data_IF_968075362140
#
_entry.id   IF_968075362140
#
_cell.length_a   1.000
_cell.length_b   1.000
_cell.length_c   1.000
_cell.angle_alpha   90.00
_cell.angle_beta   90.00
_cell.angle_gamma   90.00
#
_symmetry.space_group_name_H-M   'P 1'
#
loop_
_entity.id
_entity.type
_entity.pdbx_description
1 polymer ?
#
# COMPACT_ATOMS: atom_id res chain seq x y z
N UNK A 1 58.87 47.93 -47.74
CA UNK A 1 57.75 48.15 -48.25
C UNK A 1 56.78 47.09 -47.70
N UNK A 2 57.09 46.39 -46.49
CA UNK A 2 56.29 47.15 -45.28
C UNK A 2 55.57 45.96 -44.23
N UNK A 3 56.33 45.29 -43.69
CA UNK A 3 56.25 44.72 -42.39
C UNK A 3 54.92 44.33 -41.81
N UNK A 4 54.87 43.26 -40.75
CA UNK A 4 56.44 42.24 -40.34
C UNK A 4 55.48 40.97 -39.74
N UNK A 5 55.98 39.42 -40.95
CA UNK A 5 56.56 38.77 -40.14
C UNK A 5 56.08 38.41 -38.48
N UNK A 6 55.46 36.73 -38.45
CA UNK A 6 55.94 35.60 -38.00
C UNK A 6 56.45 35.70 -36.69
N UNK A 7 55.84 34.33 -36.31
CA UNK A 7 56.29 33.01 -36.19
C UNK A 7 55.59 31.83 -35.49
N UNK A 8 54.82 30.50 -35.78
CA UNK A 8 54.80 29.54 -35.17
C UNK A 8 56.27 28.77 -35.18
N UNK A 9 56.89 27.60 -34.39
CA UNK A 9 56.53 25.90 -34.21
C UNK A 9 56.11 25.44 -32.96
N UNK A 10 55.91 24.12 -33.68
CA UNK A 10 55.36 23.09 -32.94
C UNK A 10 57.19 22.24 -32.24
N UNK A 11 56.75 21.49 -31.46
CA UNK A 11 57.12 20.00 -30.69
C UNK A 11 56.41 19.22 -29.42
N UNK A 12 55.73 18.45 -29.77
CA UNK A 12 56.53 16.97 -30.26
C UNK A 12 56.89 16.10 -28.26
N UNK A 13 55.89 15.23 -28.29
CA UNK A 13 56.21 13.81 -27.37
C UNK A 13 57.01 14.08 -25.77
N UNK A 14 56.67 12.75 -24.72
CA UNK A 14 57.40 11.91 -24.76
C UNK A 14 56.66 11.49 -23.15
N UNK A 15 55.92 10.49 -23.42
CA UNK A 15 55.60 9.41 -22.11
C UNK A 15 56.65 8.49 -21.79
N UNK A 16 56.79 8.20 -20.11
CA UNK A 16 57.86 7.14 -20.24
C UNK A 16 57.40 6.19 -18.52
N UNK A 17 56.93 5.60 -18.61
CA UNK A 17 57.23 4.55 -17.36
C UNK A 17 57.03 4.89 -15.66
N UNK A 18 56.65 4.24 -14.07
CA UNK A 18 56.17 2.68 -14.70
C UNK A 18 56.61 1.84 -13.01
N UNK A 19 55.40 1.65 -12.37
CA UNK A 19 55.61 0.84 -10.83
C UNK A 19 56.52 0.49 -9.78
N UNK A 20 56.27 1.15 -8.37
CA UNK A 20 56.26 -0.17 -7.92
C UNK A 20 55.29 0.09 -6.32
N UNK A 21 54.51 -1.02 -6.40
CA UNK A 21 54.44 -1.73 -5.53
C UNK A 21 54.04 -1.52 -3.85
N UNK A 22 53.18 -2.13 -3.33
CA UNK A 22 52.78 -2.64 -2.35
C UNK A 22 52.98 -2.12 -0.63
N UNK A 23 51.39 -2.42 -0.06
CA UNK A 23 51.38 -2.67 1.46
C UNK A 23 50.58 -1.27 2.30
N UNK A 24 49.39 -2.56 2.52
CA UNK A 24 48.97 -2.38 4.17
C UNK A 24 47.66 -1.34 4.52
N UNK A 25 46.19 -1.99 4.19
CA UNK A 25 45.13 -2.13 5.31
C UNK A 25 44.48 -0.84 6.02
N UNK A 26 43.19 -1.47 5.55
CA UNK A 26 42.35 -1.08 7.05
C UNK A 26 42.18 0.35 7.50
N UNK A 27 40.59 1.08 7.69
CA UNK A 27 39.67 1.45 8.36
C UNK A 27 40.00 2.68 9.48
N UNK A 28 39.37 3.30 9.86
CA UNK A 28 37.52 3.87 9.35
C UNK A 28 37.72 5.43 9.56
N UNK A 29 36.86 6.56 8.88
CA UNK A 29 36.60 7.78 8.79
C UNK A 29 35.25 7.67 9.87
N UNK A 30 34.89 7.91 10.94
CA UNK A 30 34.64 8.59 12.35
C UNK A 30 33.20 9.24 11.49
N UNK A 31 32.31 9.35 11.56
CA UNK A 31 31.27 10.09 11.94
C UNK A 31 31.46 11.14 12.84
N UNK A 32 31.52 12.66 12.47
CA UNK A 32 31.68 13.69 13.34
C UNK A 32 30.05 14.58 13.38
N UNK A 33 29.38 14.45 14.41
CA UNK A 33 28.04 15.55 14.66
C UNK A 33 28.34 16.60 14.49
N UNK A 34 27.85 17.26 14.10
CA UNK A 34 27.76 18.42 13.84
C UNK A 34 26.31 18.98 14.12
N UNK A 35 25.77 19.13 15.72
CA UNK A 35 24.95 19.62 16.36
C UNK A 35 24.59 21.41 15.54
N UNK A 36 23.53 21.56 14.88
CA UNK A 36 23.15 22.87 14.39
C UNK A 36 21.66 22.93 15.01
N UNK A 37 21.92 23.35 16.04
CA UNK A 37 20.47 24.13 16.84
C UNK A 37 19.88 25.18 16.07
N UNK A 38 18.75 25.43 15.26
CA UNK A 38 18.26 25.90 14.71
C UNK A 38 17.02 26.71 15.32
N UNK A 39 17.13 28.46 15.38
CA UNK A 39 16.90 29.07 16.91
C UNK A 39 15.36 28.73 16.68
N UNK A 40 14.63 28.50 18.19
CA UNK A 40 13.13 28.59 18.28
C UNK A 40 12.46 29.99 17.84
N UNK A 41 12.08 29.81 16.92
CA UNK A 41 10.40 30.57 16.82
C UNK A 41 10.02 30.41 16.16
N UNK A 42 8.69 29.00 16.39
CA UNK A 42 7.74 28.68 16.44
C UNK A 42 6.69 30.38 16.87
N UNK A 43 6.62 31.12 16.09
CA UNK A 43 5.34 31.64 15.86
C UNK A 43 4.67 30.56 15.10
N UNK A 44 3.73 30.00 16.03
CA UNK A 44 2.18 29.71 15.13
C UNK A 44 1.56 30.23 13.84
N UNK A 45 2.53 30.30 12.77
CA UNK A 45 1.76 30.35 11.27
C UNK A 45 0.27 29.68 11.44
N UNK A 46 -0.61 30.50 11.76
CA UNK A 46 -2.01 30.17 11.22
C UNK A 46 -2.07 29.90 10.05
N UNK A 47 -2.12 28.53 10.02
CA UNK A 47 -1.94 27.96 8.92
C UNK A 47 -3.30 28.12 7.73
N UNK A 48 -2.95 29.07 6.51
CA UNK A 48 -3.36 29.74 6.21
C UNK A 48 -4.13 28.72 4.95
N UNK A 49 -5.29 28.30 4.72
CA UNK A 49 -6.13 27.74 4.04
C UNK A 49 -6.35 28.35 2.74
N UNK A 50 -6.67 27.61 1.71
CA UNK A 50 -6.51 27.95 0.50
C UNK A 50 -7.64 29.67 0.12
N UNK A 51 -6.30 29.90 -0.49
CA UNK A 51 -7.32 31.29 -1.26
C UNK A 51 -8.23 31.14 -1.89
N UNK A 52 -9.24 33.02 -1.74
CA UNK A 52 -10.38 33.09 -2.68
C UNK A 52 -9.99 33.02 -4.18
N UNK A 53 -8.64 33.01 -4.64
CA UNK A 53 -8.24 32.89 -6.07
C UNK A 53 -7.96 31.65 -6.28
N UNK A 54 -7.85 30.50 -5.65
CA UNK A 54 -7.81 29.01 -5.44
C UNK A 54 -8.60 28.89 -5.78
N UNK A 55 -10.24 29.28 -4.89
CA UNK A 55 -11.62 28.86 -5.22
C UNK A 55 -12.34 29.15 -6.69
N UNK A 56 -11.63 30.32 -6.95
CA UNK A 56 -12.39 31.16 -8.01
C UNK A 56 -11.91 30.44 -9.54
N UNK A 57 -10.27 30.04 -9.34
CA UNK A 57 -10.26 28.92 -9.98
C UNK A 57 -10.79 27.50 -10.48
N UNK A 58 -10.95 26.93 -8.94
CA UNK A 58 -11.90 25.58 -8.95
C UNK A 58 -13.30 25.86 -9.74
N UNK A 59 -14.20 27.01 -9.38
CA UNK A 59 -15.21 27.25 -9.67
C UNK A 59 -15.59 27.69 -11.49
N UNK A 60 -14.17 28.50 -11.88
CA UNK A 60 -13.92 28.65 -12.98
C UNK A 60 -14.02 27.19 -13.86
N UNK A 61 -13.47 26.08 -13.45
CA UNK A 61 -13.13 25.19 -14.18
C UNK A 61 -14.26 23.90 -14.07
N UNK A 62 -15.52 24.21 -13.73
CA UNK A 62 -16.55 23.62 -13.96
C UNK A 62 -16.83 22.82 -14.94
N UNK A 63 -16.81 21.49 -15.39
CA UNK A 63 -17.33 21.05 -16.72
C UNK A 63 -18.67 20.58 -16.45
N UNK A 64 -19.82 21.16 -17.18
CA UNK A 64 -21.07 20.65 -17.47
C UNK A 64 -21.35 19.69 -17.96
N UNK A 65 -21.93 18.26 -17.55
CA UNK A 65 -22.30 17.53 -18.59
C UNK A 65 -23.79 17.26 -19.07
N UNK A 66 -24.31 18.43 -18.68
CA UNK A 66 -25.72 18.38 -19.01
C UNK A 66 -26.60 17.66 -18.40
N UNK A 67 -26.10 16.61 -17.47
CA UNK A 67 -26.86 16.54 -16.33
C UNK A 67 -27.56 17.77 -15.10
N UNK A 68 -28.51 17.63 -15.05
CA UNK A 68 -29.13 18.34 -13.62
C UNK A 68 -28.60 17.69 -12.04
N UNK A 69 -28.83 18.82 -11.52
CA UNK A 69 -28.63 18.95 -10.41
C UNK A 69 -29.79 16.98 -9.68
N UNK A 70 -28.66 15.98 -9.17
CA UNK A 70 -29.70 14.75 -8.72
C UNK A 70 -30.24 13.94 -10.25
N UNK A 71 -29.67 13.67 -11.63
CA UNK A 71 -30.05 12.99 -12.53
C UNK A 71 -29.22 11.75 -12.07
N UNK A 72 -28.41 12.20 -11.29
CA UNK A 72 -27.80 10.23 -10.91
C UNK A 72 -27.88 10.56 -9.48
N UNK A 73 -29.28 9.80 -9.04
CA UNK A 73 -29.71 9.85 -7.67
C UNK A 73 -28.83 9.50 -6.49
N UNK A 74 -28.79 10.20 -5.49
CA UNK A 74 -28.14 9.54 -4.47
C UNK A 74 -29.00 8.55 -4.06
N UNK A 75 -28.52 7.43 -2.81
CA UNK A 75 -29.20 6.15 -2.13
C UNK A 75 -28.92 7.42 -0.93
N UNK A 76 -30.43 7.39 -0.45
CA UNK A 76 -30.38 8.33 0.92
C UNK A 76 -30.92 7.50 2.15
N UNK A 77 -31.93 5.98 1.86
CA UNK A 77 -31.77 5.16 2.31
C UNK A 77 -31.71 3.73 1.99
N UNK A 78 -29.95 3.80 2.25
CA UNK A 78 -29.75 2.30 1.75
C UNK A 78 -30.42 1.07 2.76
N UNK A 79 -30.82 -0.16 1.79
CA UNK A 79 -31.10 -1.48 2.21
C UNK A 79 -29.56 -2.45 2.38
N UNK A 80 -29.59 -3.05 3.10
CA UNK A 80 -28.30 -4.27 3.25
C UNK A 80 -29.62 -5.34 3.14
N UNK A 81 -28.35 -6.21 2.52
CA UNK A 81 -28.74 -7.88 2.77
C UNK A 81 -28.01 -8.77 3.23
N UNK A 82 -28.13 -9.90 3.32
CA UNK A 82 -26.70 -10.53 3.50
C UNK A 82 -25.52 -11.08 2.75
N UNK A 83 -24.18 -11.68 2.87
CA UNK A 83 -23.32 -11.83 2.26
C UNK A 83 -24.42 -12.88 1.11
N UNK A 84 -24.96 -14.13 1.77
CA UNK A 84 -25.84 -15.42 0.90
C UNK A 84 -26.61 -14.87 -0.05
N UNK A 85 -26.89 -14.33 0.00
CA UNK A 85 -28.01 -13.29 -1.16
C UNK A 85 -27.90 -12.22 -2.05
N UNK A 86 -26.61 -11.71 -1.85
CA UNK A 86 -25.75 -11.29 -2.75
C UNK A 86 -24.64 -12.06 -3.49
N UNK A 87 -24.67 -12.87 -3.15
CA UNK A 87 -23.51 -14.27 -3.79
C UNK A 87 -24.62 -14.79 -4.79
N UNK A 88 -25.98 -14.85 -4.72
CA UNK A 88 -26.94 -15.46 -5.56
C UNK A 88 -27.00 -15.07 -7.24
N UNK A 89 -26.54 -13.17 -6.79
CA UNK A 89 -26.46 -13.09 -8.55
C UNK A 89 -25.40 -11.70 -8.73
N UNK A 90 -23.53 -12.47 -7.76
CA UNK A 90 -23.00 -11.21 -7.64
C UNK A 90 -21.80 -12.48 -8.50
N UNK A 91 -20.57 -12.34 -9.06
CA UNK A 91 -19.30 -12.80 -9.59
C UNK A 91 -18.28 -12.54 -9.03
N UNK A 92 -17.52 -13.18 -8.40
CA UNK A 92 -16.28 -13.33 -7.32
C UNK A 92 -15.08 -12.05 -7.87
N UNK A 93 -15.24 -11.80 -9.57
CA UNK A 93 -14.05 -11.04 -9.51
C UNK A 93 -14.67 -9.41 -10.04
N UNK A 94 -15.76 -9.33 -9.51
CA UNK A 94 -16.70 -7.71 -9.28
C UNK A 94 -16.21 -7.78 -8.14
N UNK A 95 -15.88 -5.66 -8.83
CA UNK A 95 -15.12 -4.82 -7.54
C UNK A 95 -16.21 -4.89 -6.53
N UNK A 96 -15.88 -4.09 -5.40
CA UNK A 96 -16.40 -4.12 -4.12
C UNK A 96 -15.65 -3.02 -3.28
N UNK A 97 -16.55 -2.45 -2.45
CA UNK A 97 -15.60 -1.60 -1.82
C UNK A 97 -16.08 -2.03 -0.01
N UNK A 98 -15.48 -1.83 0.16
CA UNK A 98 -15.10 -2.23 2.37
C UNK A 98 -15.23 -1.76 3.36
N UNK A 99 -16.00 -1.50 3.84
CA UNK A 99 -16.18 -0.65 5.28
C UNK A 99 -16.00 -1.52 6.87
N UNK A 100 -15.23 -1.83 6.92
CA UNK A 100 -14.70 -2.74 7.77
C UNK A 100 -14.18 -2.64 9.28
N UNK A 101 -14.03 -1.23 9.54
CA UNK A 101 -13.69 -0.94 10.68
C UNK A 101 -14.42 0.34 11.62
N UNK A 102 -14.69 0.96 12.50
CA UNK A 102 -15.51 1.91 13.29
C UNK A 102 -17.26 1.86 13.08
N UNK A 103 -17.73 0.38 12.22
CA UNK A 103 -18.87 0.60 12.54
C UNK A 103 -19.61 0.49 13.77
N UNK A 104 -20.59 0.78 14.19
CA UNK A 104 -21.36 1.11 15.58
C UNK A 104 -21.69 -0.26 16.07
N UNK A 105 -22.32 -1.64 14.91
CA UNK A 105 -22.37 -2.57 14.92
C UNK A 105 -21.57 -3.92 15.20
N UNK A 106 -20.10 -3.13 15.05
CA UNK A 106 -18.98 -4.24 14.87
C UNK A 106 -19.07 -4.96 13.17
N UNK A 107 -20.29 -4.79 12.65
CA UNK A 107 -20.41 -5.42 11.29
C UNK A 107 -20.30 -4.67 9.96
N UNK A 108 -18.83 -5.17 8.99
CA UNK A 108 -18.37 -4.30 8.10
C UNK A 108 -19.82 -4.20 6.76
N UNK A 109 -19.85 -3.47 6.04
CA UNK A 109 -20.55 -3.13 5.04
C UNK A 109 -19.60 -3.05 4.12
N UNK A 110 -20.21 -3.38 3.11
CA UNK A 110 -19.78 -4.08 1.63
C UNK A 110 -20.78 -3.27 0.48
N UNK A 111 -20.28 -2.48 0.04
CA UNK A 111 -20.38 -1.85 -1.27
C UNK A 111 -20.00 -2.07 -2.80
N UNK A 112 -21.11 -2.77 -3.76
CA UNK A 112 -21.05 -3.06 -5.03
C UNK A 112 -20.60 -1.78 -5.59
N UNK A 113 -19.58 -2.21 -6.39
CA UNK A 113 -19.42 -1.01 -7.37
C UNK A 113 -20.41 -0.52 -8.42
N UNK A 114 -20.77 -2.32 -8.55
CA UNK A 114 -22.49 -1.93 -9.84
C UNK A 114 -23.30 -1.57 -9.27
N UNK A 115 -23.46 -0.83 -8.16
CA UNK A 115 -24.88 -0.30 -7.89
C UNK A 115 -24.11 0.88 -7.50
N UNK A 116 -22.57 1.58 -6.97
CA UNK A 116 -22.16 2.90 -6.84
C UNK A 116 -22.06 3.59 -8.26
N UNK A 117 -21.42 2.77 -9.30
CA UNK A 117 -21.84 3.45 -10.45
C UNK A 117 -22.49 4.06 -11.52
N UNK A 118 -23.62 3.46 -10.57
CA UNK A 118 -25.12 4.77 -11.31
C UNK A 118 -25.52 5.21 -10.16
N UNK A 119 -25.03 5.45 -8.91
CA UNK A 119 -25.94 6.13 -7.97
C UNK A 119 -24.71 7.61 -7.48
N UNK A 120 -23.16 7.18 -7.53
CA UNK A 120 -22.62 8.21 -7.01
C UNK A 120 -22.26 8.63 -5.88
N UNK A 121 -23.94 8.22 -4.92
CA UNK A 121 -23.54 8.94 -3.05
C UNK A 121 -24.58 7.45 -2.68
N UNK A 122 -23.74 7.50 -1.39
CA UNK A 122 -24.74 6.61 -0.56
C UNK A 122 -24.60 6.79 0.68
N UNK A 123 -25.53 8.16 1.39
CA UNK A 123 -26.09 8.40 2.62
C UNK A 123 -26.62 7.77 3.53
N UNK A 124 -25.60 7.32 4.94
CA UNK A 124 -26.42 6.15 5.48
C UNK A 124 -26.28 6.76 7.07
N UNK A 125 -26.92 6.18 8.07
CA UNK A 125 -27.27 6.49 9.18
C UNK A 125 -26.46 5.01 9.73
N UNK A 126 -26.01 4.60 10.67
CA UNK A 126 -25.40 3.28 11.03
C UNK A 126 -25.89 3.37 12.71
N UNK A 127 -26.26 2.52 13.49
CA UNK A 127 -26.72 2.27 14.78
C UNK A 127 -28.10 3.46 15.21
N UNK A 128 -28.40 3.74 16.38
CA UNK A 128 -29.55 4.30 17.10
C UNK A 128 -29.01 5.03 17.98
N UNK A 129 -29.48 6.59 18.35
CA UNK A 129 -29.37 7.05 19.33
C UNK A 129 -28.48 7.89 19.37
N UNK A 130 -27.36 8.20 20.17
CA UNK A 130 -26.51 8.71 20.82
C UNK A 130 -25.14 8.14 20.00
N UNK A 131 -25.59 7.10 19.60
CA UNK A 131 -23.92 5.90 19.18
C UNK A 131 -24.36 6.22 17.40
N UNK A 132 -25.43 6.55 16.91
CA UNK A 132 -25.49 6.65 15.59
C UNK A 132 -24.49 7.37 14.74
N UNK A 133 -23.68 6.60 13.18
CA UNK A 133 -22.86 7.57 12.91
C UNK A 133 -23.28 7.82 11.46
N UNK A 134 -23.66 9.27 11.10
CA UNK A 134 -24.32 9.45 9.44
C UNK A 134 -22.31 9.58 8.78
N UNK A 135 -22.65 8.79 7.72
CA UNK A 135 -21.79 8.62 6.49
C UNK A 135 -22.43 9.12 5.26
N UNK A 136 -21.26 9.14 4.32
CA UNK A 136 -21.57 9.39 3.07
C UNK A 136 -20.43 8.57 2.15
N UNK A 137 -20.53 7.31 1.92
CA UNK A 137 -19.87 7.18 0.74
C UNK A 137 -20.14 6.87 -0.52
N UNK A 138 -19.23 7.81 -1.74
CA UNK A 138 -19.07 8.11 -2.65
C UNK A 138 -17.88 7.53 -3.58
N UNK A 139 -18.52 7.62 -4.92
CA UNK A 139 -17.62 7.12 -6.23
C UNK A 139 -17.55 7.56 -7.47
N UNK A 140 -16.69 8.02 -7.47
CA UNK A 140 -16.62 8.73 -9.00
C UNK A 140 -16.15 7.44 -9.90
N UNK A 141 -16.44 7.15 -10.95
CA UNK A 141 -16.63 6.24 -11.81
C UNK A 141 -15.86 6.56 -12.89
N UNK A 142 -15.38 7.45 -13.33
CA UNK A 142 -14.59 8.56 -14.47
C UNK A 142 -13.30 8.65 -13.58
N UNK A 143 -12.88 8.73 -12.60
CA UNK A 143 -11.98 9.03 -12.08
C UNK A 143 -11.50 7.66 -11.08
N UNK A 144 -12.27 6.82 -11.05
CA UNK A 144 -11.94 5.80 -9.82
C UNK A 144 -11.75 5.95 -8.49
N UNK A 145 -12.50 7.12 -8.50
CA UNK A 145 -12.01 7.94 -7.13
C UNK A 145 -13.24 7.54 -5.71
N UNK A 146 -12.73 6.66 -5.01
CA UNK A 146 -13.88 5.43 -3.81
C UNK A 146 -13.61 7.02 -2.16
N UNK A 147 -14.42 7.62 -1.64
CA UNK A 147 -14.41 8.46 -0.81
C UNK A 147 -15.49 7.85 0.35
N UNK A 148 -15.15 7.69 1.90
CA UNK A 148 -16.33 7.78 2.83
C UNK A 148 -15.77 9.32 3.92
N UNK A 149 -16.71 10.02 3.93
CA UNK A 149 -17.04 10.86 4.64
C UNK A 149 -17.87 10.31 5.98
N UNK A 150 -17.84 10.96 7.39
CA UNK A 150 -18.37 11.99 7.86
C UNK A 150 -19.88 12.68 7.37
N UNK A 151 -20.99 12.27 7.72
CA UNK A 151 -21.74 12.63 7.71
C UNK A 151 -22.37 14.29 8.36
N UNK A 152 -21.63 14.64 9.04
CA UNK A 152 -21.75 16.06 9.92
C UNK A 152 -20.25 16.45 10.16
N UNK A 153 -20.45 18.02 9.81
CA UNK A 153 -19.99 19.13 9.74
C UNK A 153 -19.53 20.33 10.08
N UNK A 154 -18.86 20.68 10.69
CA UNK A 154 -19.30 22.62 11.43
C UNK A 154 -20.75 22.23 11.82
N UNK A 155 -21.27 21.79 12.71
CA UNK A 155 -22.85 21.56 13.15
C UNK A 155 -23.44 21.07 12.16
N UNK A 156 -23.90 20.62 10.60
CA UNK A 156 -24.60 21.16 9.61
C UNK A 156 -24.28 19.42 9.72
N UNK A 157 -25.39 18.59 9.25
CA UNK A 157 -25.19 17.17 8.53
C UNK A 157 -25.20 17.60 6.97
N UNK A 158 -24.19 16.32 6.51
CA UNK A 158 -24.48 16.68 5.31
C UNK A 158 -24.02 15.24 4.32
N UNK A 159 -25.87 15.13 4.29
CA UNK A 159 -26.34 13.75 3.10
C UNK A 159 -25.89 14.60 1.86
N UNK A 160 -25.20 13.98 0.92
CA UNK A 160 -24.70 14.45 -0.22
C UNK A 160 -26.03 13.90 -1.42
N UNK A 161 -25.73 15.13 -2.36
CA UNK A 161 -25.90 14.81 -3.69
C UNK A 161 -25.44 14.90 -5.14
N UNK A 162 -25.98 14.61 -6.22
CA UNK A 162 -24.54 14.78 -7.17
C UNK A 162 -25.23 16.21 -8.07
N UNK A 163 -24.50 16.91 -8.09
CA UNK A 163 -24.60 18.25 -8.80
C UNK A 163 -25.05 18.01 -10.37
N UNK A 164 -24.10 16.35 -11.15
CA UNK A 164 -24.03 16.78 -12.45
C UNK A 164 -23.19 17.40 -12.67
N UNK A 165 -22.24 17.92 -12.86
CA UNK A 165 -21.08 18.73 -13.11
C UNK A 165 -19.64 18.14 -12.78
N UNK A 166 -18.73 18.26 -13.41
CA UNK A 166 -17.29 17.89 -12.84
C UNK A 166 -16.34 18.76 -12.75
N UNK A 167 -15.39 18.50 -11.79
CA UNK A 167 -14.42 18.92 -11.67
C UNK A 167 -13.00 18.17 -11.58
N UNK A 168 -11.80 18.69 -12.36
CA UNK A 168 -10.95 17.57 -12.92
C UNK A 168 -11.50 16.23 -13.18
N UNK A 169 -12.94 16.40 -13.97
CA UNK A 169 -13.64 15.23 -14.20
C UNK A 169 -13.95 13.89 -12.80
N UNK A 170 -13.51 14.54 -11.95
CA UNK A 170 -14.24 13.69 -10.92
C UNK A 170 -15.63 14.51 -10.16
N UNK A 171 -16.41 14.01 -9.12
CA UNK A 171 -17.61 14.04 -9.00
C UNK A 171 -17.70 15.62 -8.28
N UNK A 172 -18.54 16.53 -8.98
CA UNK A 172 -19.58 17.90 -7.56
C UNK A 172 -20.22 17.22 -6.60
N UNK A 173 -20.13 17.41 -5.61
CA UNK A 173 -21.50 16.96 -5.32
C UNK A 173 -22.19 17.79 -3.92
N UNK A 174 -23.10 18.52 -3.08
CA UNK A 174 -23.68 19.48 -2.92
C UNK A 174 -24.23 18.51 -1.28
N UNK A 175 -24.69 19.12 -0.16
CA UNK A 175 -25.19 18.89 0.66
C UNK A 175 -26.81 19.50 0.84
N UNK A 176 -27.36 18.68 1.65
CA UNK A 176 -28.58 19.38 1.41
C UNK A 176 -29.15 19.97 2.49
N UNK A 177 -28.54 20.53 3.42
CA UNK A 177 -28.45 21.28 4.98
C UNK A 177 -27.81 22.53 4.57
N UNK A 178 -26.75 23.34 3.96
CA UNK A 178 -26.40 24.55 3.62
C UNK A 178 -26.15 24.73 2.15
N UNK A 179 -26.50 23.41 1.11
CA UNK A 179 -26.32 23.62 -0.29
C UNK A 179 -25.17 24.04 -0.75
N UNK A 180 -24.23 24.07 0.29
CA UNK A 180 -22.79 24.03 -0.30
C UNK A 180 -22.25 23.18 -1.64
N UNK A 181 -21.13 23.90 -2.09
CA UNK A 181 -21.03 22.45 -3.76
C UNK A 181 -19.60 21.79 -3.00
N UNK A 182 -18.96 20.47 -3.07
CA UNK A 182 -17.90 19.92 -2.58
C UNK A 182 -16.93 19.49 -3.62
N UNK A 183 -16.27 19.37 -3.72
CA UNK A 183 -15.38 18.70 -4.52
C UNK A 183 -15.20 17.12 -4.04
N UNK A 184 -15.83 16.04 -4.76
CA UNK A 184 -15.49 14.87 -3.91
C UNK A 184 -14.51 14.17 -4.07
N UNK A 185 -13.68 14.47 -4.60
CA UNK A 185 -11.97 13.82 -4.34
C UNK A 185 -11.14 14.65 -3.24
N UNK A 186 -11.63 16.43 -2.78
CA UNK A 186 -10.88 16.46 -2.00
C UNK A 186 -11.38 16.59 -0.71
N UNK A 187 -12.85 16.64 -0.74
CA UNK A 187 -13.85 16.41 0.45
C UNK A 187 -13.83 17.70 1.31
N UNK A 188 -13.93 18.89 -0.03
CA UNK A 188 -14.08 19.93 0.64
C UNK A 188 -14.79 20.85 -0.42
N UNK A 189 -15.39 21.78 0.92
CA UNK A 189 -16.29 22.66 -0.02
C UNK A 189 -15.93 23.57 -0.56
N UNK A 190 -16.01 24.02 -1.97
CA UNK A 190 -15.16 24.90 -2.72
C UNK A 190 -16.41 26.61 -2.85
N UNK A 191 -17.83 25.91 -2.65
CA UNK A 191 -18.06 26.90 -2.93
C UNK A 191 -19.56 27.14 -1.82
N UNK A 192 -20.49 27.99 -1.53
CA UNK A 192 -21.50 28.36 -0.55
C UNK A 192 -20.75 28.17 0.73
N UNK A 193 -22.06 28.32 2.01
CA UNK A 193 -21.90 28.67 3.07
C UNK A 193 -20.59 28.29 4.00
N UNK A 194 -20.41 26.75 3.47
CA UNK A 194 -19.45 26.43 4.04
C UNK A 194 -17.99 26.54 3.29
N UNK A 195 -17.89 27.26 2.49
CA UNK A 195 -16.16 27.36 1.55
C UNK A 195 -15.08 27.35 2.46
N UNK A 196 -14.16 26.24 2.58
CA UNK A 196 -13.17 26.69 2.99
C UNK A 196 -13.21 25.01 3.93
N UNK A 197 -14.11 24.50 4.46
CA UNK A 197 -14.61 23.51 5.24
C UNK A 197 -13.83 22.50 4.97
N UNK A 198 -13.35 21.75 5.17
CA UNK A 198 -13.00 19.96 5.33
C UNK A 198 -13.60 18.97 5.67
N UNK A 199 -14.19 17.82 5.19
CA UNK A 199 -14.81 16.64 5.87
C UNK A 199 -13.79 15.50 6.18
N UNK A 200 -14.48 15.53 7.49
CA UNK A 200 -13.60 14.41 8.54
C UNK A 200 -13.76 12.64 7.48
N UNK A 201 -12.39 12.46 6.81
CA UNK A 201 -12.89 11.33 6.08
C UNK A 201 -12.01 9.78 6.49
N UNK A 202 -12.74 8.78 6.02
CA UNK A 202 -12.19 7.49 6.44
C UNK A 202 -11.83 6.89 5.28
N UNK A 203 -11.13 5.59 5.49
CA UNK A 203 -10.52 4.60 4.48
C UNK A 203 -11.25 3.70 4.17
N UNK A 204 -11.52 3.15 2.73
CA UNK A 204 -12.41 2.05 1.99
C UNK A 204 -11.20 1.30 1.69
N UNK A 205 -11.18 0.08 1.20
CA UNK A 205 -10.82 -0.98 1.21
C UNK A 205 -11.48 -1.48 -0.14
N UNK A 206 -10.44 -1.25 -1.54
CA UNK A 206 -11.02 -1.94 -3.13
C UNK A 206 -10.85 -3.56 -2.78
N UNK A 207 -11.86 -4.01 -3.09
CA UNK A 207 -11.30 -5.42 -3.14
C UNK A 207 -12.16 -6.21 -4.51
N UNK A 208 -12.26 -7.28 -4.54
CA UNK A 208 -13.20 -8.48 -5.51
C UNK A 208 -14.41 -8.82 -4.57
N UNK A 209 -15.46 -9.12 -4.77
CA UNK A 209 -16.50 -9.91 -4.33
C UNK A 209 -16.09 -10.84 -3.35
N UNK A 210 -15.39 -11.83 -4.24
CA UNK A 210 -14.72 -13.12 -3.95
C UNK A 210 -14.14 -12.87 -2.98
N UNK A 211 -13.28 -12.24 -2.66
CA UNK A 211 -12.30 -11.94 -1.72
C UNK A 211 -13.28 -10.95 -0.63
N UNK A 212 -13.74 -10.52 -0.55
CA UNK A 212 -14.68 -9.93 0.20
C UNK A 212 -15.90 -10.68 1.26
N UNK A 213 -16.20 -11.47 0.26
CA UNK A 213 -17.70 -12.04 0.84
C UNK A 213 -16.43 -13.73 1.74
N UNK A 214 -15.85 -13.79 1.58
CA UNK A 214 -14.86 -14.72 1.92
C UNK A 214 -14.04 -14.46 3.65
N UNK A 215 -14.17 -13.24 3.22
CA UNK A 215 -12.88 -12.27 4.33
C UNK A 215 -14.19 -12.08 5.80
N UNK A 216 -15.54 -11.66 5.12
CA UNK A 216 -16.59 -11.09 6.04
C UNK A 216 -17.86 -11.93 5.65
N UNK A 217 -18.10 -13.19 6.13
CA UNK A 217 -19.35 -13.72 5.49
C UNK A 217 -20.57 -13.20 6.26
N UNK A 218 -20.49 -11.96 7.39
CA UNK A 218 -21.45 -12.04 8.28
C UNK A 218 -21.82 -10.39 7.73
N UNK A 219 -20.90 -10.24 7.08
CA UNK A 219 -20.87 -8.05 6.31
C UNK A 219 -22.53 -8.05 6.13
N UNK A 220 -22.79 -6.81 5.86
CA UNK A 220 -23.69 -6.25 5.21
C UNK A 220 -23.87 -5.44 4.29
N UNK A 221 -24.36 -6.46 2.98
CA UNK A 221 -24.01 -6.01 1.46
C UNK A 221 -25.10 -4.56 0.85
N UNK A 222 -25.00 -3.64 0.43
CA UNK A 222 -26.13 -2.45 0.03
C UNK A 222 -26.51 -3.72 -1.35
N UNK A 223 -27.75 -3.53 -1.12
CA UNK A 223 -28.85 -4.18 -2.10
C UNK A 223 -28.94 -3.27 -3.16
N UNK A 224 -29.22 -3.89 -4.50
CA UNK A 224 -30.22 -3.49 -5.18
C UNK A 224 -31.14 -2.68 -5.18
N UNK A 225 -31.90 -3.11 -3.97
CA UNK A 225 -33.50 -2.44 -3.72
C UNK A 225 -33.33 -0.50 -3.37
N UNK A 226 -32.82 -0.41 -4.22
CA UNK A 226 -32.67 1.35 -3.87
C UNK A 226 -33.80 2.08 -4.77
N UNK A 227 -34.55 1.80 -4.87
CA UNK A 227 -35.76 2.52 -5.38
C UNK A 227 -35.93 2.69 -7.01
N UNK A 228 -34.87 2.38 -7.43
CA UNK A 228 -34.80 3.13 -9.00
C UNK A 228 -34.61 2.24 -10.15
N UNK A 229 -34.97 2.12 -11.56
CA UNK A 229 -35.07 1.38 -12.22
C UNK A 229 -34.03 1.40 -13.16
N UNK A 230 -32.34 0.37 -12.81
CA UNK A 230 -31.37 0.44 -13.26
C UNK A 230 -30.50 -0.88 -13.67
N UNK A 231 -29.90 -0.34 -15.15
CA UNK A 231 -29.10 -2.09 -15.15
C UNK A 231 -28.28 -2.40 -14.47
N UNK A 232 -28.02 -2.46 -12.72
CA UNK A 232 -26.74 -2.82 -12.02
C UNK A 232 -26.46 -3.87 -12.31
N UNK A 233 -26.12 -4.79 -13.69
CA UNK A 233 -25.39 -5.86 -13.93
C UNK A 233 -24.71 -4.92 -15.20
N UNK A 234 -25.01 -3.67 -15.85
CA UNK A 234 -23.70 -3.35 -16.77
C UNK A 234 -22.86 -2.34 -16.27
N UNK A 235 -21.65 -1.83 -16.39
CA UNK A 235 -21.50 -1.16 -16.09
C UNK A 235 -21.19 0.04 -17.19
N UNK A 236 -21.83 1.34 -17.25
CA UNK A 236 -21.53 2.25 -18.38
C UNK A 236 -20.00 2.87 -18.78
N UNK A 237 -19.09 2.13 -17.96
CA UNK A 237 -17.48 2.72 -18.78
C UNK A 237 -16.74 1.82 -18.48
N UNK A 238 -17.46 0.27 -18.72
CA UNK A 238 -17.10 -1.55 -19.06
C UNK A 238 -16.24 -1.74 -17.93
N UNK A 239 -15.01 -2.40 -17.84
CA UNK A 239 -14.57 -3.35 -17.12
C UNK A 239 -13.33 -3.06 -16.54
N UNK A 240 -12.71 -2.91 -15.47
CA UNK A 240 -11.33 -2.85 -14.85
C UNK A 240 -10.73 -4.23 -14.97
N UNK A 241 -11.31 -5.69 -15.74
CA UNK A 241 -10.66 -6.62 -16.47
C UNK A 241 -10.53 -6.95 -17.54
N UNK A 242 -10.99 -5.72 -18.50
CA UNK A 242 -11.03 -6.01 -20.11
C UNK A 242 -10.26 -4.76 -20.43
N UNK A 243 -9.10 -5.10 -20.92
CA UNK A 243 -8.53 -4.47 -21.73
C UNK A 243 -9.25 -3.57 -22.58
N UNK A 244 -9.93 -3.50 -23.45
CA UNK A 244 -11.03 -3.03 -24.78
C UNK A 244 -12.05 -1.97 -23.62
N UNK A 245 -11.75 -1.29 -22.65
CA UNK A 245 -12.46 -1.14 -21.46
C UNK A 245 -11.96 0.26 -21.22
N UNK A 246 -12.81 0.88 -20.88
CA UNK A 246 -12.60 2.94 -20.75
C UNK A 246 -11.43 2.60 -19.33
N UNK A 247 -11.52 1.77 -18.54
CA UNK A 247 -10.77 1.51 -17.34
C UNK A 247 -9.49 1.34 -17.40
N UNK A 248 -8.62 0.58 -18.77
CA UNK A 248 -7.90 0.13 -19.40
C UNK A 248 -6.98 0.77 -20.27
N UNK A 249 -8.08 1.55 -20.78
CA UNK A 249 -7.51 2.70 -22.31
C UNK A 249 -6.83 3.54 -21.34
N UNK A 250 -6.00 4.63 -22.19
CA UNK A 250 -5.66 6.42 -21.47
C UNK A 250 -6.02 7.12 -21.65
N UNK A 251 -7.77 7.16 -22.58
CA UNK A 251 -8.40 8.54 -22.63
C UNK A 251 -9.22 9.39 -21.84
N UNK A 252 -8.94 10.14 -21.50
CA UNK A 252 -9.17 10.97 -20.20
C UNK A 252 -11.14 11.77 -20.81
N UNK A 253 -11.73 11.60 -20.34
CA UNK A 253 -13.01 12.03 -21.01
C UNK A 253 -13.90 13.47 -20.59
N UNK A 254 -13.27 13.94 -19.67
CA UNK A 254 -13.53 15.41 -19.66
C UNK A 254 -12.20 16.08 -19.07
N UNK A 255 -12.26 17.26 -18.92
CA UNK A 255 -10.93 18.64 -19.11
C UNK A 255 -10.22 18.21 -17.45
N UNK A 256 -9.34 18.66 -17.53
CA UNK A 256 -8.17 18.87 -16.54
C UNK A 256 -7.85 20.13 -16.42
N UNK A 257 -7.72 20.44 -15.20
CA UNK A 257 -6.86 21.72 -14.95
C UNK A 257 -5.40 21.68 -15.35
N UNK A 258 -4.97 20.74 -14.38
CA UNK A 258 -3.29 20.06 -14.51
C UNK A 258 -3.21 19.01 -15.15
N UNK A 259 -2.26 18.69 -15.75
CA UNK A 259 -2.02 17.20 -16.58
C UNK A 259 -0.52 16.89 -16.17
N UNK A 260 0.05 15.65 -16.09
CA UNK A 260 0.80 15.17 -15.57
C UNK A 260 1.19 13.73 -16.17
N UNK A 261 2.32 13.75 -16.60
CA UNK A 261 2.75 12.95 -17.55
C UNK A 261 4.26 11.75 -17.05
N UNK A 262 4.28 11.80 -15.40
CA UNK A 262 5.25 10.90 -14.77
C UNK A 262 4.74 9.36 -13.99
N UNK A 263 3.49 9.20 -14.53
CA UNK A 263 2.35 8.52 -14.71
C UNK A 263 1.61 7.94 -15.96
N UNK A 264 1.32 6.57 -16.21
CA UNK A 264 -0.01 6.40 -17.20
C UNK A 264 -1.23 7.20 -16.41
N UNK A 265 -1.70 8.11 -17.59
CA UNK A 265 -3.07 8.68 -16.52
C UNK A 265 -4.16 7.81 -15.64
N UNK A 266 -4.40 6.25 -15.77
CA UNK A 266 -5.36 5.50 -15.49
C UNK A 266 -4.62 4.56 -14.60
N UNK A 267 -2.97 4.87 -14.31
CA UNK A 267 -2.23 3.97 -13.12
C UNK A 267 -2.92 4.64 -12.02
N UNK A 268 -3.54 3.65 -10.87
CA UNK A 268 -4.18 3.64 -10.13
C UNK A 268 -3.17 4.09 -8.63
N UNK A 269 -3.21 4.82 -8.25
CA UNK A 269 -2.65 5.74 -7.24
C UNK A 269 -3.43 5.18 -6.07
N UNK A 270 -2.41 5.18 -4.61
CA UNK A 270 -3.15 5.20 -3.19
C UNK A 270 -2.80 6.96 -2.75
N UNK A 271 -4.14 7.38 -3.14
CA UNK A 271 -3.44 9.23 -2.16
C UNK A 271 -3.78 9.26 -0.82
N UNK A 272 -2.99 10.37 -0.56
CA UNK A 272 -2.58 10.38 0.78
C UNK A 272 -2.77 11.76 0.43
N UNK A 273 -3.28 12.72 1.22
CA UNK A 273 -3.14 14.07 1.89
C UNK A 273 -3.08 14.41 3.39
N UNK A 274 -1.61 14.82 3.74
CA UNK A 274 -1.52 15.45 4.92
C UNK A 274 -1.16 16.45 5.09
N UNK A 275 -1.78 17.43 6.07
CA UNK A 275 -1.15 18.80 5.64
C UNK A 275 -1.22 19.34 4.53
N UNK A 276 -0.07 20.33 4.38
CA UNK A 276 0.49 20.67 3.15
C UNK A 276 1.09 19.66 2.77
N UNK A 277 1.44 18.05 2.28
CA UNK A 277 1.61 16.81 1.49
C UNK A 277 0.74 16.16 1.29
N UNK A 278 1.26 16.40 -0.27
CA UNK A 278 0.31 15.50 -1.14
C UNK A 278 1.01 14.49 -1.80
N UNK A 279 0.75 13.08 -1.65
CA UNK A 279 1.96 11.76 -1.58
C UNK A 279 0.65 10.90 -2.85
N UNK A 280 1.18 10.19 -3.95
CA UNK A 280 0.76 9.49 -4.74
C UNK A 280 1.17 8.13 -4.37
N UNK A 281 0.53 7.19 -4.31
CA UNK A 281 1.57 5.64 -3.96
C UNK A 281 0.92 5.01 -5.10
N UNK A 282 1.92 4.41 -6.00
CA UNK A 282 1.96 3.77 -7.34
C UNK A 282 1.57 1.93 -6.74
N UNK A 283 0.18 2.08 -6.66
CA UNK A 283 -0.74 0.74 -5.57
C UNK A 283 -0.34 -0.19 -5.45
N UNK A 284 0.09 -0.91 -7.21
CA UNK A 284 1.06 -2.29 -7.70
C UNK A 284 2.16 -2.45 -6.95
N UNK A 285 2.73 -1.36 -6.72
CA UNK A 285 4.24 -1.52 -6.31
C UNK A 285 4.51 -1.71 -5.10
N UNK A 286 3.42 -1.61 -4.37
CA UNK A 286 3.32 -2.38 -2.54
C UNK A 286 2.94 -3.46 -2.41
N UNK A 287 2.90 -4.52 -4.13
CA UNK A 287 2.14 -6.03 -3.64
C UNK A 287 3.40 -6.95 -3.14
N UNK A 288 4.49 -6.59 -3.55
CA UNK A 288 5.58 -7.26 -3.72
C UNK A 288 6.79 -7.18 -2.50
N UNK A 289 6.95 -5.50 -1.84
CA UNK A 289 7.43 -5.65 -0.43
C UNK A 289 6.49 -5.80 0.42
N UNK A 290 5.03 -6.33 0.47
CA UNK A 290 3.81 -6.63 1.50
C UNK A 290 4.24 -5.42 2.80
N UNK A 291 5.02 -5.11 3.09
CA UNK A 291 5.14 -4.06 4.16
C UNK A 291 6.04 -2.92 3.96
N UNK A 292 5.76 -1.73 2.97
CA UNK A 292 6.40 -0.63 2.68
C UNK A 292 6.31 0.35 3.63
N UNK A 293 7.50 0.70 4.18
CA UNK A 293 7.93 1.63 5.41
C UNK A 293 8.47 3.01 4.27
N UNK A 294 7.97 3.87 4.59
CA UNK A 294 8.38 5.22 4.18
C UNK A 294 7.92 6.48 5.24
N UNK A 295 8.72 7.86 5.04
CA UNK A 295 8.13 8.96 5.65
C UNK A 295 7.34 9.77 4.56
N UNK A 296 6.36 10.19 5.29
CA UNK A 296 5.20 11.55 4.29
C UNK A 296 5.44 13.05 5.60
N UNK A 297 6.53 13.40 4.77
CA UNK A 297 6.98 14.68 6.03
C UNK A 297 7.62 14.79 7.29
N UNK A 298 6.85 14.92 8.20
CA UNK A 298 7.48 14.42 9.86
C UNK A 298 6.48 12.66 10.00
N UNK A 299 5.46 12.50 9.32
CA UNK A 299 4.37 11.16 9.33
C UNK A 299 5.26 10.06 9.22
N UNK A 300 6.02 9.08 9.87
CA UNK A 300 5.66 7.86 9.16
C UNK A 300 4.79 6.80 9.08
N UNK A 301 4.92 6.52 8.25
CA UNK A 301 3.74 5.33 7.18
C UNK A 301 4.95 4.03 7.37
N UNK A 302 3.78 3.49 7.19
CA UNK A 302 3.30 1.73 6.41
C UNK A 302 2.80 1.32 5.82
N UNK A 303 3.02 0.81 4.98
CA UNK A 303 1.97 0.24 4.09
C UNK A 303 2.01 -1.74 4.16
N UNK A 304 0.62 -2.22 4.54
CA UNK A 304 0.58 -3.41 4.73
C UNK A 304 -0.38 -3.98 3.95
N UNK A 305 -0.01 -5.08 3.00
CA UNK A 305 -1.19 -5.49 1.97
C UNK A 305 -1.34 -6.80 2.33
N UNK A 306 -3.37 -6.62 2.34
CA UNK A 306 -4.14 -7.51 2.65
C UNK A 306 -3.94 -8.84 1.72
N UNK A 307 -3.58 -10.10 1.71
CA UNK A 307 -3.40 -11.01 0.62
C UNK A 307 -4.73 -11.72 0.55
N UNK A 308 -6.36 -11.21 1.41
CA UNK A 308 -7.12 -12.33 1.72
C UNK A 308 -8.15 -11.36 0.59
N UNK A 309 -7.56 -10.09 0.95
CA UNK A 309 -8.27 -8.56 0.16
C UNK A 309 -7.78 -7.95 -1.25
N UNK A 310 -6.46 -8.45 -1.53
CA UNK A 310 -5.58 -7.92 -2.54
C UNK A 310 -5.70 -6.02 -2.34
N UNK A 311 -5.26 -6.15 -0.92
CA UNK A 311 -5.45 -4.25 -0.83
C UNK A 311 -4.62 -4.01 0.00
N UNK A 312 -4.09 -2.95 -0.01
CA UNK A 312 -3.51 -1.86 1.16
C UNK A 312 -3.80 -1.54 1.62
N UNK A 313 -3.21 -1.09 2.99
CA UNK A 313 -3.96 -0.16 4.36
C UNK A 313 -2.52 0.85 4.87
N UNK A 314 -2.75 1.54 4.53
CA UNK A 314 -1.40 2.77 5.29
C UNK A 314 -1.82 3.13 6.80
N UNK A 315 -1.02 3.05 7.44
CA UNK A 315 -0.76 3.25 9.10
C UNK A 315 0.11 4.16 9.55
N UNK A 316 0.07 4.95 10.38
CA UNK A 316 1.38 5.45 11.26
C UNK A 316 2.04 4.32 11.84
N UNK A 317 3.27 4.53 11.38
CA UNK A 317 3.98 3.15 12.32
C UNK A 317 4.44 3.81 13.79
N UNK A 318 4.04 4.72 14.20
CA UNK A 318 4.14 5.05 15.89
C UNK A 318 3.04 4.13 16.92
N UNK A 319 3.68 3.75 17.84
CA UNK A 319 2.76 3.16 18.90
C UNK A 319 3.37 3.27 20.51
N UNK A 320 3.07 4.05 21.04
CA UNK A 320 3.27 4.59 22.33
C UNK A 320 4.74 5.35 21.79
N UNK A 321 5.72 5.03 22.36
CA UNK A 321 6.86 5.79 22.57
C UNK A 321 8.01 5.06 21.04
N UNK A 322 7.31 3.82 20.79
CA UNK A 322 8.03 3.45 19.47
C UNK A 322 7.65 3.72 18.26
N UNK A 323 9.00 4.01 17.09
CA UNK A 323 8.69 4.30 15.92
C UNK A 323 8.77 2.84 14.86
N UNK A 324 8.20 2.14 14.56
CA UNK A 324 8.07 1.21 14.36
C UNK A 324 8.25 0.69 12.86
N UNK A 325 9.49 -0.30 12.32
CA UNK A 325 9.95 -0.55 11.11
C UNK A 325 9.18 -1.99 10.71
N UNK A 326 8.49 -2.06 9.97
CA UNK A 326 7.84 -3.49 9.36
C UNK A 326 8.57 -4.27 8.42
N UNK A 327 8.65 -5.48 8.66
CA UNK A 327 9.34 -6.36 7.74
C UNK A 327 8.06 -7.76 7.66
N UNK A 328 7.97 -8.46 6.51
CA UNK A 328 6.88 -9.27 5.50
C UNK A 328 8.17 -10.35 5.98
N UNK A 329 7.68 -11.54 6.74
CA UNK A 329 8.66 -12.40 7.05
C UNK A 329 8.02 -13.97 7.05
N UNK A 330 8.02 -15.24 6.15
CA UNK A 330 7.35 -16.37 6.42
C UNK A 330 5.57 -16.23 6.67
N UNK A 331 5.42 -15.40 6.07
CA UNK A 331 3.47 -15.41 5.86
C UNK A 331 3.18 -14.44 6.87
N UNK A 332 3.85 -13.48 7.40
CA UNK A 332 3.48 -12.99 8.58
C UNK A 332 4.53 -10.97 8.69
N UNK A 333 3.67 -10.80 9.53
CA UNK A 333 4.33 -8.82 9.81
C UNK A 333 4.65 -8.49 10.76
N UNK A 334 6.15 -8.52 10.80
CA UNK A 334 6.64 -7.80 12.36
C UNK A 334 7.15 -6.65 12.46
N UNK A 335 7.72 -5.95 13.37
CA UNK A 335 8.28 -4.84 13.71
C UNK A 335 9.23 -5.46 14.19
N UNK A 336 10.49 -4.51 13.80
CA UNK A 336 11.87 -4.63 13.98
C UNK A 336 11.86 -4.59 15.67
N UNK A 337 11.38 -3.19 15.90
CA UNK A 337 12.47 -2.68 17.51
C UNK A 337 11.65 -3.69 18.42
N UNK A 338 10.08 -4.55 18.15
CA UNK A 338 9.91 -5.19 19.92
C UNK A 338 9.62 -6.61 19.40
N UNK A 339 9.69 -6.94 18.00
CA UNK A 339 9.60 -8.47 17.25
C UNK A 339 8.03 -8.66 17.29
N UNK A 340 6.89 -7.65 18.11
CA UNK A 340 5.48 -8.08 17.43
C UNK A 340 5.12 -8.41 16.36
N UNK A 341 4.14 -9.28 16.43
CA UNK A 341 3.44 -9.96 15.04
C UNK A 341 2.29 -9.01 14.83
N UNK A 342 2.11 -8.54 13.72
CA UNK A 342 0.73 -7.90 13.48
C UNK A 342 -0.08 -8.75 12.20
N UNK A 343 -1.17 -8.33 12.22
CA UNK A 343 -2.43 -8.66 11.16
C UNK A 343 -2.32 -7.48 10.04
N UNK A 344 -2.69 -7.65 8.97
CA UNK A 344 -2.52 -6.88 7.74
C UNK A 344 -3.55 -5.98 8.03
N UNK A 345 -4.32 -5.43 8.88
CA UNK A 345 -5.32 -4.58 9.65
C UNK A 345 -4.89 -3.99 10.57
N UNK A 346 -3.36 -4.26 10.84
CA UNK A 346 -2.92 -3.03 11.96
C UNK A 346 -3.21 -4.08 13.45
N UNK A 347 -3.28 -5.42 13.51
CA UNK A 347 -3.58 -5.31 15.03
C UNK A 347 -2.20 -5.78 15.82
N UNK A 348 -1.62 -5.98 16.40
CA UNK A 348 -0.82 -6.92 16.91
C UNK A 348 -1.51 -8.01 17.94
N UNK A 349 -1.13 -9.10 17.59
CA UNK A 349 -1.09 -10.43 17.58
C UNK A 349 -0.69 -11.23 18.35
N UNK A 350 0.46 -11.08 18.82
CA UNK A 350 1.57 -11.58 19.56
C UNK A 350 3.28 -10.77 19.74
N UNK A 351 3.58 -10.77 21.18
CA UNK A 351 4.30 -9.80 21.31
C UNK A 351 4.63 -8.77 22.14
N UNK A 352 5.41 -8.03 22.66
CA UNK A 352 5.72 -6.69 23.36
C UNK A 352 4.25 -5.91 23.26
N UNK A 353 3.85 -5.67 22.08
CA UNK A 353 2.64 -4.72 21.46
C UNK A 353 1.35 -5.62 21.53
N UNK A 354 1.26 -6.73 22.10
CA UNK A 354 -0.21 -7.69 21.86
C UNK A 354 -1.25 -6.48 21.90
N UNK A 355 -2.20 -6.60 21.86
CA UNK A 355 -3.99 -6.10 21.67
C UNK A 355 -3.59 -4.35 21.45
N UNK A 356 -2.80 -3.83 20.56
CA UNK A 356 -2.49 -2.45 20.57
C UNK A 356 -2.50 -2.95 19.24
N UNK A 357 -3.21 -1.65 18.42
CA UNK A 357 -3.50 -1.18 16.80
C UNK A 357 -2.83 0.32 16.59
N UNK A 358 -2.21 -0.29 15.43
CA UNK A 358 -1.73 0.64 14.50
C UNK A 358 -3.25 2.00 14.27
N UNK A 359 -2.63 3.24 14.16
CA UNK A 359 -3.53 4.77 13.48
C UNK A 359 -3.79 4.43 12.14
N UNK A 360 -4.89 3.85 11.79
CA UNK A 360 -5.16 3.98 10.51
C UNK A 360 -4.95 5.33 9.71
N UNK A 361 -4.22 5.74 8.59
CA UNK A 361 -4.48 6.78 8.03
C UNK A 361 -5.27 6.46 6.62
N UNK A 362 -6.12 7.57 6.20
CA UNK A 362 -6.71 7.64 4.97
C UNK A 362 -6.38 8.03 4.19
N UNK A 363 -5.47 6.65 3.20
CA UNK A 363 -5.04 7.05 1.88
C UNK A 363 -6.65 6.27 0.99
N UNK A 364 -7.28 6.77 -0.12
CA UNK A 364 -8.01 6.26 -1.28
C UNK A 364 -7.61 6.09 -2.14
N UNK A 365 -8.06 5.27 -3.18
CA UNK A 365 -7.64 4.54 -4.46
C UNK A 365 -8.18 6.20 -5.08
N UNK A 366 -7.73 6.36 -6.55
CA UNK A 366 -8.08 6.94 -7.61
C UNK A 366 -6.96 6.94 -8.57
N UNK A 367 -7.15 7.45 -10.01
CA UNK A 367 -6.45 7.23 -11.16
C UNK A 367 -5.57 8.27 -11.03
N UNK A 368 -4.60 8.31 -11.46
CA UNK A 368 -3.19 9.42 -11.59
C UNK A 368 -3.85 10.65 -12.19
N UNK A 369 -4.34 10.68 -13.55
CA UNK A 369 -4.83 11.86 -14.11
C UNK A 369 -5.78 12.52 -13.05
N UNK A 370 -6.74 12.29 -12.16
CA UNK A 370 -7.78 13.12 -11.29
C UNK A 370 -6.85 13.36 -10.19
N UNK A 371 -5.74 12.69 -9.79
CA UNK A 371 -4.99 12.91 -8.50
C UNK A 371 -4.06 14.01 -8.60
N UNK A 372 -3.50 13.47 -10.26
CA UNK A 372 -2.49 14.99 -10.08
C UNK A 372 -3.09 16.27 -10.62
N UNK A 373 -3.99 16.08 -11.11
CA UNK A 373 -5.25 17.58 -11.22
C UNK A 373 -5.39 18.38 -10.47
N UNK A 374 -5.36 17.68 -9.20
CA UNK A 374 -5.95 18.25 -7.95
C UNK A 374 -4.31 18.44 -7.27
N UNK A 375 -3.78 18.16 -6.87
CA UNK A 375 -2.59 17.80 -6.02
C UNK A 375 -0.96 17.62 -7.35
N UNK A 376 -0.57 19.09 -8.24
CA UNK A 376 0.28 18.80 -8.87
C UNK A 376 1.70 18.79 -8.78
N UNK A 377 1.76 19.22 -7.24
CA UNK A 377 2.92 19.40 -6.69
C UNK A 377 3.50 17.97 -5.64
N UNK A 378 2.18 16.56 -5.83
CA UNK A 378 2.23 15.69 -5.20
C UNK A 378 3.20 14.79 -5.56
N UNK A 379 4.37 14.51 -4.54
CA UNK A 379 5.20 13.26 -4.75
C UNK A 379 4.81 11.90 -4.76
N UNK A 380 5.59 10.97 -5.92
CA UNK A 380 5.32 10.24 -5.98
C UNK A 380 5.90 8.75 -5.51
N UNK A 381 5.34 7.69 -4.44
CA UNK A 381 6.38 6.56 -4.17
C UNK A 381 5.88 5.00 -4.88
N UNK A 382 7.07 4.54 -5.40
CA UNK A 382 6.76 3.41 -5.94
C UNK A 382 8.13 2.56 -5.49
N UNK A 383 7.59 1.03 -5.21
CA UNK A 383 8.62 0.13 -5.08
C UNK A 383 8.96 -0.76 -5.81
N UNK A 384 8.96 -0.32 -7.52
CA UNK A 384 9.16 -1.00 -8.84
C UNK A 384 10.44 -1.26 -8.59
N UNK A 385 11.36 -0.24 -8.05
CA UNK A 385 12.88 -0.42 -8.74
C UNK A 385 13.51 -0.58 -7.38
N UNK A 386 12.90 -0.80 -6.32
CA UNK A 386 13.43 -1.80 -5.09
C UNK A 386 13.73 -3.24 -5.31
N UNK A 387 12.59 -4.03 -5.79
CA UNK A 387 12.30 -4.60 -6.20
C UNK A 387 12.77 -5.26 -7.45
N UNK A 388 13.67 -4.85 -8.36
CA UNK A 388 14.17 -4.65 -9.72
C UNK A 388 15.85 -4.64 -9.06
N UNK A 389 16.52 -4.08 -8.29
CA UNK A 389 17.54 -4.09 -7.63
C UNK A 389 17.82 -5.13 -6.69
N UNK A 390 17.05 -6.19 -5.91
CA UNK A 390 16.86 -6.59 -5.24
C UNK A 390 16.58 -8.01 -6.01
N UNK A 391 15.88 -8.01 -7.22
CA UNK A 391 16.23 -9.34 -8.44
C UNK A 391 17.76 -9.04 -8.95
N UNK A 392 18.14 -8.10 -9.04
CA UNK A 392 19.43 -7.82 -9.99
C UNK A 392 20.35 -8.31 -9.06
N UNK A 393 20.56 -8.00 -7.65
CA UNK A 393 21.54 -8.36 -6.38
C UNK A 393 20.83 -10.14 -6.30
N UNK A 394 20.02 -10.50 -6.15
CA UNK A 394 20.22 -12.49 -6.28
C UNK A 394 20.54 -12.29 -7.43
N UNK A 395 20.13 -12.13 -8.66
CA UNK A 395 21.05 -12.70 -9.90
C UNK A 395 22.34 -12.48 -9.69
N UNK A 396 23.24 -11.38 -9.36
CA UNK A 396 24.41 -11.39 -9.41
C UNK A 396 24.87 -12.46 -8.41
N UNK A 397 24.08 -12.27 -7.38
CA UNK A 397 24.68 -13.16 -5.94
C UNK A 397 24.58 -15.12 -6.34
N UNK A 398 23.44 -15.25 -7.36
CA UNK A 398 23.69 -16.89 -8.39
C UNK A 398 24.38 -16.87 -9.18
N UNK A 399 25.15 -15.87 -9.94
CA UNK A 399 25.72 -15.80 -10.89
C UNK A 399 27.50 -15.75 -10.65
N UNK A 400 27.76 -15.29 -9.25
CA UNK A 400 28.64 -15.56 -8.94
C UNK A 400 29.15 -17.09 -8.66
N UNK A 401 29.81 -17.61 -9.76
CA UNK A 401 29.92 -19.15 -9.83
C UNK A 401 30.12 -19.61 -8.87
N UNK A 402 29.27 -20.55 -8.24
CA UNK A 402 29.68 -21.62 -7.57
C UNK A 402 31.40 -22.11 -7.60
N UNK A 403 32.25 -21.62 -7.55
CA UNK A 403 33.69 -22.12 -7.18
C UNK A 403 33.95 -22.97 -6.59
N UNK A 404 33.35 -24.39 -7.02
CA UNK A 404 33.89 -25.58 -6.37
C UNK A 404 34.83 -25.59 -5.22
N UNK A 405 35.17 -25.67 -3.98
CA UNK A 405 36.67 -25.47 -3.64
C UNK A 405 37.53 -26.63 -3.90
N UNK A 406 38.53 -26.13 -4.39
CA UNK A 406 39.46 -27.02 -5.01
C UNK A 406 39.25 -28.44 -4.30
N UNK A 407 39.15 -29.85 -5.05
CA UNK A 407 39.32 -30.99 -4.38
C UNK A 407 40.62 -31.17 -3.94
N UNK A 408 40.76 -31.54 -2.14
CA UNK A 408 41.71 -31.92 -1.31
C UNK A 408 42.47 -33.02 -1.93
N UNK A 409 43.67 -32.51 -2.32
CA UNK A 409 44.41 -33.50 -3.22
C UNK A 409 45.66 -34.02 -1.63
N UNK A 410 44.91 -35.11 -1.37
CA UNK A 410 45.57 -36.08 -0.62
C UNK A 410 46.60 -36.84 -1.21
N UNK A 411 47.94 -36.36 -0.65
CA UNK A 411 49.19 -37.15 -1.19
C UNK A 411 48.95 -38.87 -0.75
N UNK A 412 48.68 -39.37 -2.29
CA UNK A 412 48.70 -40.95 -1.87
C UNK A 412 50.57 -41.21 -0.77
N UNK A 413 49.90 -41.98 0.23
CA UNK A 413 50.91 -42.36 1.10
C UNK A 413 52.13 -43.21 -0.34
N UNK A 414 53.45 -43.25 0.01
CA UNK A 414 54.43 -43.89 -0.96
C UNK A 414 53.94 -45.40 -0.14
N UNK A 415 54.25 -46.33 -1.04
CA UNK A 415 54.81 -47.79 -0.85
C UNK A 415 55.98 -47.28 -0.26
N UNK A 416 55.82 -47.50 1.47
CA UNK A 416 56.80 -47.76 2.09
C UNK A 416 56.69 -49.36 2.60
N UNK A 417 57.97 -50.30 2.32
CA UNK A 417 58.14 -51.96 2.68
C UNK A 417 57.69 -51.62 4.52
N UNK A 418 56.79 -52.60 5.19
CA UNK A 418 56.02 -52.60 6.34
C UNK A 418 57.48 -53.83 7.15
N UNK A 419 57.97 -53.17 7.88
CA UNK A 419 59.15 -53.85 8.59
C UNK A 419 58.57 -55.42 9.27
N UNK A 420 59.17 -56.13 9.55
CA UNK A 420 58.59 -57.85 10.10
C UNK A 420 58.68 -57.53 11.66
N UNK A 421 57.71 -57.27 11.83
CA UNK A 421 57.76 -57.71 14.12
C UNK A 421 57.77 -58.83 14.24
N UNK A 422 59.11 -58.90 15.27
CA UNK A 422 59.37 -60.52 15.94
C UNK A 422 58.04 -60.90 16.70
N UNK A 423 58.31 -62.08 16.99
CA UNK A 423 57.05 -62.71 17.49
C UNK A 423 57.15 -62.62 18.98
N UNK A 424 56.00 -61.96 19.44
CA UNK A 424 55.41 -62.21 21.12
C UNK A 424 54.28 -62.80 21.15
N UNK A 425 55.11 -63.98 22.23
CA UNK A 425 53.94 -65.01 23.01
C UNK A 425 53.01 -64.19 23.86
N UNK A 426 51.21 -64.44 23.67
CA UNK A 426 50.65 -64.28 24.62
C UNK A 426 50.95 -64.84 26.35
N UNK A 427 50.51 -63.89 26.78
CA UNK A 427 50.45 -63.76 28.29
C UNK A 427 49.34 -65.22 28.97
N UNK A 428 49.02 -65.66 29.64
CA UNK A 428 48.24 -66.75 29.86
C UNK A 428 47.27 -66.21 30.56
N UNK A 429 45.86 -66.31 30.42
CA UNK A 429 44.84 -65.71 31.69
C UNK A 429 44.57 -66.15 33.26
N UNK A 430 44.38 -65.32 34.03
CA UNK A 430 44.15 -65.43 35.46
C UNK A 430 42.76 -66.48 35.20
N UNK A 431 43.13 -67.58 36.53
CA UNK A 431 42.16 -68.52 36.86
C UNK A 431 41.62 -67.60 37.67
N UNK A 432 40.10 -67.08 37.65
CA UNK A 432 38.96 -67.08 38.53
C UNK A 432 38.08 -65.98 38.31
N UNK A 433 37.26 -66.92 37.12
CA UNK A 433 35.89 -66.17 36.84
C UNK A 433 34.46 -66.90 37.37
N UNK A 434 34.30 -66.86 38.32
CA UNK A 434 32.88 -67.84 38.36
C UNK A 434 32.07 -67.90 37.52
N UNK A 435 30.62 -68.73 37.21
CA UNK A 435 29.55 -69.65 36.16
C UNK A 435 28.82 -68.81 36.08
N UNK A 436 28.58 -67.94 34.56
CA UNK A 436 27.43 -67.92 33.91
C UNK A 436 26.25 -68.56 34.64
N UNK A 437 24.61 -67.95 34.21
CA UNK A 437 23.29 -68.84 33.91
C UNK A 437 22.97 -67.36 32.37
N UNK A 438 22.70 -68.37 31.87
CA UNK A 438 21.95 -67.67 30.41
C UNK A 438 20.55 -67.83 30.44
N UNK A 439 19.83 -67.08 29.60
CA UNK A 439 18.78 -67.97 28.60
C UNK A 439 17.30 -67.14 29.24
N UNK A 440 16.02 -67.22 28.65
CA UNK A 440 15.82 -65.98 27.28
C UNK A 440 14.37 -65.87 27.51
N UNK A 441 13.72 -64.65 26.70
CA UNK A 441 12.42 -64.71 26.18
C UNK A 441 12.21 -63.15 25.51
N UNK A 442 12.49 -63.07 24.53
CA UNK A 442 11.16 -63.17 23.21
C UNK A 442 10.01 -62.78 23.65
N UNK A 443 9.83 -61.60 22.70
CA UNK A 443 8.17 -61.46 22.12
C UNK A 443 8.86 -60.03 21.57
N UNK A 444 8.42 -60.27 19.85
CA UNK A 444 8.60 -59.47 18.72
C UNK A 444 6.88 -59.51 18.70
N UNK A 445 6.10 -58.25 18.42
CA UNK A 445 4.51 -58.52 17.85
C UNK A 445 4.76 -57.52 16.74
N UNK A 446 4.69 -57.73 15.17
CA UNK A 446 4.38 -57.06 14.48
C UNK A 446 2.98 -57.38 13.63
N UNK A 447 2.67 -56.04 12.63
CA UNK A 447 1.31 -56.00 12.15
C UNK A 447 0.37 -55.00 12.05
N UNK A 448 -0.29 -53.82 11.32
CA UNK A 448 -0.50 -53.73 9.95
C UNK A 448 -0.95 -52.76 9.89
N UNK A 449 -1.53 -51.29 9.34
CA UNK A 449 -1.01 -51.49 7.87
C UNK A 449 -2.22 -51.08 6.99
N UNK A 450 -2.24 -50.06 6.93
CA UNK A 450 -2.56 -49.09 5.17
C UNK A 450 -2.73 -48.04 5.82
#
# INVERSE_FOLDING_TARGET
MDTRMHTRPTFLAAALFCLALLCAWAMPVRAQNASGLLPSSAAEAEKAGPDDAYFEELRNSIFETGLGRNNIPPINRPQYISVQDAALAMDDGESVFVLDYGNPDGQPRIYPRRVLVWHVVVNEVLGSGKNARRRSITYSPITGCVRGYSGEVAGFSTPFGSMGTLLNANSILFDYSTNSMWSQLLGMAFDGPLKGTTLESFPLVWTTWGRARKRYPDAKVLSRATGYRRSYGTDPYGSYRRDDSYYQDQRILHPLLHQDDRLEPKARVLGLHLDDLSVAIVRQSLKQPKAANFDAGVTPIVSLWDEDLDAPRLFDRRVGNYQLHFVYRDGSYFDVETGTRWQPDGLAVEGRLENNRLALIDGFDVMWFAWSAFYPSTTIFSWEDAVTAQKTEEETFSAVEQVEPPEPTFDKPGTETLPTLPNVTPPALPKDIPPTVITPDMKINPEEGL
#
